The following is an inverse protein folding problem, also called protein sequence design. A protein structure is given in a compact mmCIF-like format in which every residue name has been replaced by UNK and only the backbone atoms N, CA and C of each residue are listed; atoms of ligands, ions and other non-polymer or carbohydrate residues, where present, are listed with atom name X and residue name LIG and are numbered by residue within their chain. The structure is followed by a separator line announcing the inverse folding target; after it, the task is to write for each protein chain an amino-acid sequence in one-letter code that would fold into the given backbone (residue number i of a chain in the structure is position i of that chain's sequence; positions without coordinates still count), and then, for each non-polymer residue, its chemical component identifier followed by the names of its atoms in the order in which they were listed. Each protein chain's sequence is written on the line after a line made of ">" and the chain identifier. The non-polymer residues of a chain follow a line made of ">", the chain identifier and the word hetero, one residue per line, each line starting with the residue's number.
data_IF_508817634675
#
_entry.id   IF_508817634675
#
_cell.length_a   1.000
_cell.length_b   1.000
_cell.length_c   1.000
_cell.angle_alpha   90.00
_cell.angle_beta   90.00
_cell.angle_gamma   90.00
#
_symmetry.space_group_name_H-M   'P 1'
#
loop_
_entity.id
_entity.type
_entity.pdbx_description
1 polymer ?
#
# COMPACT_ATOMS: atom_id res chain seq x y z
N UNK A 1 34.28 61.66 23.16
CA UNK A 1 33.60 60.80 21.60
C UNK A 1 33.96 59.35 21.91
N UNK A 2 32.57 58.49 22.04
CA UNK A 2 32.38 57.45 21.71
C UNK A 2 31.29 57.24 20.20
N UNK A 3 32.46 56.58 19.59
CA UNK A 3 32.01 55.90 18.59
C UNK A 3 31.21 54.84 18.98
N UNK A 4 29.87 54.84 18.70
CA UNK A 4 28.85 53.41 18.61
C UNK A 4 28.80 52.71 17.66
N UNK A 5 29.68 51.77 16.93
CA UNK A 5 29.47 51.39 15.71
C UNK A 5 28.50 50.33 15.46
N UNK A 6 26.96 50.48 14.91
CA UNK A 6 25.60 49.66 15.20
C UNK A 6 26.29 48.69 13.71
N UNK A 7 26.45 47.76 13.96
CA UNK A 7 26.02 46.57 12.69
C UNK A 7 24.69 46.42 12.28
N UNK A 8 24.37 46.64 11.51
CA UNK A 8 22.97 46.01 10.72
C UNK A 8 22.92 45.00 10.72
N UNK A 9 21.79 44.09 11.52
CA UNK A 9 21.24 42.85 11.34
C UNK A 9 20.80 42.61 9.63
N UNK A 10 21.75 42.02 8.88
CA UNK A 10 21.02 41.58 7.94
C UNK A 10 19.96 40.50 7.92
N UNK A 11 18.40 40.83 8.05
CA UNK A 11 17.71 39.40 8.39
C UNK A 11 17.60 39.36 6.84
N UNK A 12 17.92 38.13 6.37
CA UNK A 12 17.96 37.63 5.24
C UNK A 12 16.56 36.72 5.47
N UNK A 13 15.38 36.88 5.31
CA UNK A 13 13.96 36.72 4.40
C UNK A 13 14.26 35.56 3.95
N UNK A 14 14.80 34.20 4.52
CA UNK A 14 14.59 32.56 3.50
C UNK A 14 12.91 32.47 3.33
N UNK A 15 12.55 32.98 2.29
CA UNK A 15 11.44 32.53 1.81
C UNK A 15 11.03 30.83 1.71
N UNK A 16 10.12 30.49 2.78
CA UNK A 16 10.14 29.06 3.20
C UNK A 16 9.07 28.96 1.58
N UNK A 17 8.97 28.87 0.74
CA UNK A 17 8.15 28.16 0.07
C UNK A 17 8.20 26.72 -0.08
N UNK A 18 6.75 26.27 0.90
CA UNK A 18 6.53 25.26 1.28
C UNK A 18 6.01 24.65 0.32
N UNK A 19 6.28 23.66 -0.36
CA UNK A 19 5.75 22.53 -1.86
C UNK A 19 4.54 22.54 -0.84
N UNK A 20 3.44 22.52 -1.25
CA UNK A 20 2.09 22.06 -0.91
C UNK A 20 1.78 20.88 -1.62
N UNK A 21 2.91 19.70 -0.58
CA UNK A 21 2.53 18.66 -0.87
C UNK A 21 0.81 18.21 -1.14
N UNK A 22 0.27 17.63 -1.72
CA UNK A 22 -1.58 17.74 -1.42
C UNK A 22 -1.55 16.67 -0.11
N UNK A 23 -2.31 17.90 0.34
CA UNK A 23 -2.46 16.71 2.17
C UNK A 23 -3.03 15.30 1.52
N UNK A 24 -2.04 14.08 2.31
CA UNK A 24 -2.60 12.35 2.13
C UNK A 24 -4.00 12.15 2.12
N UNK A 25 -4.93 11.75 1.57
CA UNK A 25 -6.17 11.59 1.91
C UNK A 25 -6.77 10.29 2.23
N UNK A 26 -7.22 10.32 3.40
CA UNK A 26 -8.00 8.73 3.56
C UNK A 26 -8.77 8.21 2.53
N UNK A 27 -8.40 7.17 2.21
CA UNK A 27 -9.51 6.67 1.21
C UNK A 27 -9.82 5.35 1.37
N UNK A 28 -10.91 4.59 1.26
CA UNK A 28 -11.46 3.28 1.12
C UNK A 28 -12.31 3.01 0.39
N UNK A 29 -12.50 1.55 -0.03
CA UNK A 29 -13.62 0.95 -1.12
C UNK A 29 -14.24 0.01 -0.50
N UNK A 30 -15.24 -0.24 -0.43
CA UNK A 30 -16.25 -1.64 0.05
C UNK A 30 -16.60 -2.20 -1.81
N UNK A 31 -16.04 -3.57 -1.37
CA UNK A 31 -15.99 -4.08 -2.43
C UNK A 31 -17.16 -5.46 -2.68
N UNK A 32 -18.17 -5.50 -2.03
CA UNK A 32 -19.42 -6.10 -1.59
C UNK A 32 -19.94 -5.30 -2.47
N UNK A 33 -20.69 -4.39 -2.99
CA UNK A 33 -21.25 -3.68 -3.84
C UNK A 33 -21.05 -4.20 -4.89
N UNK A 34 -20.46 -4.06 -5.70
CA UNK A 34 -19.87 -4.06 -7.09
C UNK A 34 -20.71 -5.60 -7.91
N UNK A 35 -21.07 -5.30 -8.73
CA UNK A 35 -22.24 -6.21 -9.56
C UNK A 35 -21.00 -7.53 -9.57
N UNK A 36 -21.91 -8.81 -9.86
CA UNK A 36 -21.20 -10.63 -9.95
C UNK A 36 -20.01 -9.98 -11.23
N UNK A 37 -18.63 -9.64 -11.15
CA UNK A 37 -17.67 -9.46 -11.49
C UNK A 37 -16.91 -11.11 -11.40
N UNK A 38 -16.93 -11.62 -12.89
CA UNK A 38 -16.10 -12.79 -13.21
C UNK A 38 -15.35 -11.93 -14.44
N UNK A 39 -14.39 -11.53 -14.18
CA UNK A 39 -13.52 -10.59 -15.56
C UNK A 39 -11.91 -11.15 -15.01
N UNK A 40 -11.61 -10.71 -15.97
CA UNK A 40 -9.99 -10.76 -16.00
C UNK A 40 -9.59 -9.26 -15.71
N UNK A 41 -10.32 -8.42 -14.75
CA UNK A 41 -9.61 -7.54 -14.27
C UNK A 41 -10.77 -6.49 -13.94
N UNK A 42 -11.44 -5.40 -12.82
CA UNK A 42 -12.46 -5.37 -11.97
C UNK A 42 -11.47 -3.83 -12.21
N UNK A 43 -12.60 -2.88 -12.51
CA UNK A 43 -11.99 -1.40 -12.27
C UNK A 43 -12.93 -0.83 -10.93
N UNK A 44 -12.31 -0.98 -9.99
CA UNK A 44 -12.79 -0.21 -8.53
C UNK A 44 -12.61 0.97 -8.13
N UNK A 45 -13.45 2.06 -7.43
CA UNK A 45 -13.35 3.26 -7.33
C UNK A 45 -13.08 3.38 -5.61
N UNK A 46 -12.24 4.17 -5.49
CA UNK A 46 -12.34 5.06 -3.82
C UNK A 46 -12.96 6.07 -3.89
N UNK A 47 -13.56 6.00 -2.30
CA UNK A 47 -14.69 7.40 -1.71
C UNK A 47 -13.57 8.43 -2.05
N UNK A 48 -12.18 8.78 -2.02
CA UNK A 48 -11.66 9.87 -2.34
C UNK A 48 -11.64 10.27 -3.93
N UNK A 49 -12.04 9.24 -4.80
CA UNK A 49 -12.27 9.41 -6.16
C UNK A 49 -10.61 8.71 -7.09
N UNK A 50 -9.74 7.88 -6.37
CA UNK A 50 -8.93 7.35 -7.03
C UNK A 50 -9.29 6.26 -7.35
N UNK A 51 -8.88 5.56 -8.18
CA UNK A 51 -9.47 3.95 -8.72
C UNK A 51 -8.03 3.08 -8.79
N UNK A 52 -8.21 1.52 -8.62
CA UNK A 52 -7.58 0.80 -9.15
C UNK A 52 -7.90 -0.56 -10.02
N UNK A 53 -7.10 -1.09 -10.60
CA UNK A 53 -7.63 -2.00 -11.73
C UNK A 53 -7.09 -3.44 -10.91
N UNK A 54 -8.01 -4.06 -10.41
CA UNK A 54 -7.98 -5.38 -9.52
C UNK A 54 -7.66 -6.20 -11.06
N UNK A 55 -6.76 -7.69 -10.78
CA UNK A 55 -6.69 -8.63 -11.40
C UNK A 55 -6.19 -10.07 -10.41
N UNK A 56 -6.41 -10.87 -11.35
CA UNK A 56 -5.53 -12.20 -10.54
C UNK A 56 -4.89 -13.01 -11.18
N UNK A 57 -4.00 -13.85 -10.26
CA UNK A 57 -2.96 -14.65 -10.44
C UNK A 57 -2.79 -15.95 -9.55
N UNK A 58 -2.82 -17.08 -10.38
CA UNK A 58 -2.90 -18.22 -9.67
C UNK A 58 -1.14 -18.61 -10.04
N UNK A 59 -0.72 -19.20 -9.25
CA UNK A 59 0.77 -19.67 -8.90
C UNK A 59 0.49 -21.56 -8.17
N UNK A 60 1.14 -21.79 -9.55
CA UNK A 60 1.07 -23.79 -9.28
C UNK A 60 2.23 -24.24 -8.30
N UNK A 61 1.95 -24.56 -7.03
CA UNK A 61 2.60 -25.36 -6.33
C UNK A 61 3.88 -26.32 -6.63
N UNK A 62 3.74 -26.84 -7.54
CA UNK A 62 4.33 -27.86 -8.07
C UNK A 62 5.77 -27.15 -8.97
N UNK A 63 5.48 -26.50 -9.64
CA UNK A 63 6.30 -25.38 -10.58
C UNK A 63 6.62 -24.29 -10.55
N UNK A 64 6.30 -23.30 -9.40
CA UNK A 64 6.47 -22.04 -9.09
C UNK A 64 5.53 -21.10 -10.63
N UNK A 65 4.68 -22.25 -11.52
CA UNK A 65 4.53 -21.58 -12.53
C UNK A 65 3.40 -20.44 -12.39
N UNK A 66 3.22 -19.23 -12.13
CA UNK A 66 2.16 -18.31 -12.68
C UNK A 66 1.27 -18.34 -13.33
N UNK A 67 0.00 -18.26 -13.60
CA UNK A 67 -0.90 -18.06 -14.75
C UNK A 67 -1.82 -16.85 -14.18
N UNK A 68 -2.74 -16.29 -15.40
CA UNK A 68 -3.82 -15.26 -15.17
C UNK A 68 -4.76 -15.71 -14.53
N UNK A 69 -5.34 -15.26 -13.62
CA UNK A 69 -6.38 -16.23 -13.23
C UNK A 69 -7.94 -14.98 -13.54
N UNK A 70 -8.75 -15.23 -13.00
CA UNK A 70 -9.98 -14.61 -13.10
C UNK A 70 -10.38 -13.56 -11.30
N UNK A 71 -10.88 -12.52 -11.46
CA UNK A 71 -11.45 -11.72 -10.26
C UNK A 71 -12.62 -12.62 -10.03
N UNK A 72 -13.03 -13.27 -9.12
CA UNK A 72 -14.14 -13.40 -8.73
C UNK A 72 -14.97 -12.82 -7.89
N UNK A 73 -16.22 -12.29 -7.67
CA UNK A 73 -17.35 -11.18 -6.98
C UNK A 73 -18.28 -11.86 -7.17
N UNK A 74 -18.43 -12.50 -5.88
CA UNK A 74 -19.41 -13.18 -4.81
C UNK A 74 -19.36 -12.99 -3.64
N UNK A 75 -20.70 -12.89 -2.89
CA UNK A 75 -21.07 -12.51 -1.39
C UNK A 75 -19.97 -12.97 -0.90
N UNK A 76 -19.72 -11.59 0.22
CA UNK A 76 -18.23 -11.51 0.83
C UNK A 76 -17.46 -10.70 0.51
N UNK A 77 -16.91 -10.47 -0.85
CA UNK A 77 -15.72 -9.73 -1.40
C UNK A 77 -15.17 -10.06 -2.89
N UNK A 78 -14.07 -9.91 -3.28
CA UNK A 78 -12.95 -10.47 -4.22
C UNK A 78 -12.08 -11.35 -3.91
N UNK A 79 -12.19 -12.41 -4.75
CA UNK A 79 -11.26 -13.61 -4.84
C UNK A 79 -10.97 -13.72 -6.32
N UNK A 80 -9.91 -14.71 -5.89
CA UNK A 80 -8.94 -15.40 -7.37
C UNK A 80 -9.97 -16.69 -7.77
N UNK A 81 -9.84 -16.68 -9.06
CA UNK A 81 -10.75 -17.81 -9.37
C UNK A 81 -10.18 -18.63 -11.21
N UNK A 82 -9.84 -19.95 -11.07
CA UNK A 82 -9.27 -20.29 -12.20
C UNK A 82 -10.59 -21.21 -12.99
N UNK A 83 -11.72 -21.00 -12.56
CA UNK A 83 -13.01 -21.51 -13.21
C UNK A 83 -14.17 -21.09 -13.06
N UNK A 84 -15.39 -20.46 -13.97
CA UNK A 84 -16.86 -20.04 -13.28
C UNK A 84 -17.48 -20.80 -11.98
N UNK A 85 -17.11 -22.01 -11.55
CA UNK A 85 -18.17 -22.67 -10.67
C UNK A 85 -17.09 -23.04 -9.07
N UNK A 86 -16.01 -22.10 -8.97
CA UNK A 86 -15.21 -22.02 -8.09
C UNK A 86 -15.93 -21.03 -6.47
N UNK A 87 -15.23 -21.38 -5.95
CA UNK A 87 -16.12 -20.78 -4.44
C UNK A 87 -15.45 -19.09 -4.23
N UNK A 88 -14.49 -19.49 -5.25
CA UNK A 88 -13.84 -17.91 -6.20
C UNK A 88 -12.84 -16.93 -4.50
N UNK A 89 -11.66 -17.47 -4.19
CA UNK A 89 -11.16 -17.41 -2.81
C UNK A 89 -9.80 -16.98 -3.07
N UNK A 90 -8.90 -16.40 -2.76
CA UNK A 90 -7.41 -16.34 -2.41
C UNK A 90 -7.40 -17.10 -1.66
N UNK A 91 -6.90 -18.46 -1.79
CA UNK A 91 -6.39 -19.60 -1.13
C UNK A 91 -5.00 -19.97 -1.82
N UNK A 92 -4.13 -20.50 -0.67
CA UNK A 92 -3.17 -21.41 -0.95
C UNK A 92 -2.83 -22.81 -1.53
N UNK A 93 -4.17 -23.28 -1.44
CA UNK A 93 -4.72 -24.86 -1.86
C UNK A 93 -3.86 -25.41 -3.17
N UNK A 94 -2.98 -26.11 -3.28
CA UNK A 94 -2.24 -26.50 -4.17
C UNK A 94 -1.64 -24.95 -5.15
N UNK A 95 -1.36 -24.33 -4.48
CA UNK A 95 -0.68 -23.31 -5.19
C UNK A 95 -1.13 -22.06 -4.40
N UNK A 96 -0.41 -20.93 -4.69
CA UNK A 96 -0.40 -19.67 -4.45
C UNK A 96 -1.58 -18.70 -5.08
N UNK A 97 -2.59 -17.98 -4.89
CA UNK A 97 -3.03 -17.30 -5.34
C UNK A 97 -3.16 -15.81 -4.75
N UNK A 98 -3.54 -14.71 -5.87
CA UNK A 98 -3.09 -13.38 -5.74
C UNK A 98 -4.08 -12.85 -6.48
N UNK A 99 -4.84 -11.91 -5.57
CA UNK A 99 -5.49 -10.68 -5.98
C UNK A 99 -4.65 -9.45 -6.13
N UNK A 100 -4.42 -8.78 -7.14
CA UNK A 100 -3.69 -7.33 -7.23
C UNK A 100 -4.23 -6.63 -7.91
N UNK A 101 -3.74 -5.00 -7.09
CA UNK A 101 -4.43 -3.69 -7.35
C UNK A 101 -3.47 -3.09 -8.04
N UNK A 102 -3.87 -2.57 -8.97
CA UNK A 102 -2.97 -1.97 -9.59
C UNK A 102 -3.54 -0.30 -9.52
N UNK A 103 -3.41 0.71 -8.98
CA UNK A 103 -3.46 2.32 -8.79
C UNK A 103 -3.37 3.04 -9.81
N UNK A 104 -4.27 3.83 -9.94
CA UNK A 104 -3.71 4.84 -11.46
C UNK A 104 -3.04 6.16 -10.38
N UNK A 105 -2.79 5.98 -9.12
CA UNK A 105 -1.56 6.87 -8.84
C UNK A 105 -1.40 6.21 -7.17
N UNK A 106 -0.23 6.36 -6.93
CA UNK A 106 0.69 6.45 -5.52
C UNK A 106 -0.69 6.21 -4.25
N UNK A 107 -0.63 4.75 -4.30
CA UNK A 107 -1.65 4.42 -3.02
C UNK A 107 -0.64 3.83 -2.44
N UNK A 108 -1.14 3.94 -0.54
CA UNK A 108 -0.20 3.17 0.62
C UNK A 108 -1.75 2.80 1.17
N UNK A 109 -1.39 1.19 1.13
CA UNK A 109 -2.62 0.46 1.66
C UNK A 109 -2.27 0.72 3.05
N UNK A 110 -3.30 0.65 3.52
CA UNK A 110 -3.10 0.74 5.19
C UNK A 110 -3.73 -0.19 6.42
N UNK A 111 -5.10 -0.91 5.69
CA UNK A 111 -6.18 -2.14 6.22
C UNK A 111 -6.49 -2.35 4.66
N UNK A 112 -7.39 -3.96 5.48
CA UNK A 112 -8.13 -4.69 4.38
C UNK A 112 -8.82 -5.86 5.22
N UNK A 113 -9.95 -5.20 4.58
CA UNK A 113 -10.89 -6.31 5.59
C UNK A 113 -11.11 -7.43 4.36
N UNK A 114 -11.48 -8.69 5.37
CA UNK A 114 -11.54 -10.00 4.71
C UNK A 114 -12.87 -10.44 5.35
N UNK A 115 -13.54 -11.72 4.80
CA UNK A 115 -14.19 -12.73 4.69
C UNK A 115 -13.91 -14.13 4.23
N UNK A 116 -15.01 -15.25 4.39
CA UNK A 116 -14.96 -15.89 3.79
C UNK A 116 -13.44 -16.68 4.65
N UNK A 117 -13.19 -16.47 5.56
CA UNK A 117 -12.41 -17.13 6.48
C UNK A 117 -12.44 -18.76 6.00
N UNK A 118 -11.94 -19.74 5.80
CA UNK A 118 -12.07 -21.23 5.95
C UNK A 118 -10.80 -21.44 6.27
N UNK A 119 -11.14 -22.51 7.46
CA UNK A 119 -9.62 -23.51 8.41
C UNK A 119 -9.91 -22.96 9.78
N UNK A 120 -8.69 -23.67 10.24
CA UNK A 120 -8.25 -23.73 11.92
C UNK A 120 -7.31 -22.48 12.35
N UNK A 121 -7.77 -21.76 12.87
CA UNK A 121 -7.05 -20.17 13.51
C UNK A 121 -5.38 -20.61 13.79
N UNK A 122 -4.16 -20.01 13.66
CA UNK A 122 -4.18 -18.28 12.56
C UNK A 122 -3.96 -18.61 11.12
N UNK A 123 -4.32 -18.01 10.51
CA UNK A 123 -4.51 -17.54 8.92
C UNK A 123 -3.20 -16.68 8.82
N UNK A 124 -2.57 -16.63 7.86
CA UNK A 124 -1.97 -16.05 7.23
C UNK A 124 -1.94 -15.40 6.08
N UNK A 125 -2.11 -14.14 5.98
CA UNK A 125 -2.11 -12.85 4.84
C UNK A 125 -0.72 -12.96 4.34
N UNK A 126 -0.08 -12.99 3.33
CA UNK A 126 1.02 -12.42 2.47
C UNK A 126 0.67 -11.40 2.25
N UNK A 127 1.83 -10.01 1.94
CA UNK A 127 1.57 -8.87 1.17
C UNK A 127 2.72 -8.99 0.11
N UNK A 128 2.88 -8.59 -1.00
CA UNK A 128 3.38 -8.16 -2.20
C UNK A 128 3.41 -7.07 -2.89
N UNK A 129 4.84 -7.23 -3.26
CA UNK A 129 5.16 -5.65 -3.88
C UNK A 129 4.49 -6.09 -5.26
N UNK A 130 4.68 -4.87 -5.81
CA UNK A 130 4.30 -4.74 -7.83
C UNK A 130 5.42 -6.22 -8.40
N UNK A 131 6.36 -6.43 -7.98
CA UNK A 131 7.56 -7.25 -8.45
C UNK A 131 6.48 -8.56 -7.78
N UNK A 132 6.16 -9.02 -7.09
CA UNK A 132 6.24 -10.00 -6.40
C UNK A 132 6.28 -10.90 -5.49
N UNK A 133 7.38 -9.72 -5.06
CA UNK A 133 8.31 -10.36 -3.84
C UNK A 133 7.26 -10.04 -2.55
N UNK A 134 8.12 -10.48 -1.55
CA UNK A 134 7.23 -10.72 -0.21
C UNK A 134 7.49 -9.43 0.77
N UNK A 135 6.74 -8.49 0.69
CA UNK A 135 6.70 -7.29 1.70
C UNK A 135 6.99 -7.69 3.04
N UNK A 136 5.72 -8.83 3.54
CA UNK A 136 5.47 -9.32 4.72
C UNK A 136 4.68 -10.25 5.10
N UNK A 137 4.75 -11.42 5.92
CA UNK A 137 3.53 -11.92 6.36
C UNK A 137 2.78 -11.52 7.67
N UNK A 138 1.35 -11.66 7.54
CA UNK A 138 0.34 -10.99 8.50
C UNK A 138 -0.71 -12.23 8.85
N UNK A 139 -0.33 -12.86 10.72
CA UNK A 139 -0.86 -13.59 10.84
C UNK A 139 -2.48 -12.89 11.75
N UNK A 140 -3.68 -13.69 11.59
CA UNK A 140 -4.84 -13.32 11.67
C UNK A 140 -5.50 -14.04 11.87
N UNK A 141 -6.40 -13.53 13.01
CA UNK A 141 -7.72 -14.83 13.19
C UNK A 141 -9.15 -14.35 12.77
N UNK A 142 -9.72 -15.05 12.50
CA UNK A 142 -11.11 -14.39 12.10
C UNK A 142 -12.01 -14.50 13.53
N UNK A 143 -12.94 -13.18 13.54
CA UNK A 143 -13.75 -13.36 14.06
C UNK A 143 -15.11 -14.00 13.87
N UNK A 144 -15.77 -14.30 15.37
CA UNK A 144 -16.98 -15.60 15.20
C UNK A 144 -17.99 -14.91 14.03
N UNK A 145 -18.06 -13.84 13.44
CA UNK A 145 -18.75 -14.19 12.36
C UNK A 145 -18.26 -14.43 10.63
N UNK A 146 -16.88 -14.70 11.07
CA UNK A 146 -15.92 -15.24 9.69
C UNK A 146 -15.04 -14.15 8.86
N UNK A 147 -15.23 -13.09 9.79
CA UNK A 147 -14.43 -11.41 8.91
C UNK A 147 -13.08 -11.58 9.96
N UNK A 148 -12.23 -10.47 9.09
CA UNK A 148 -11.16 -10.41 10.31
C UNK A 148 -10.76 -9.02 9.56
N UNK A 149 -10.21 -7.98 10.07
CA UNK A 149 -9.39 -6.71 9.75
C UNK A 149 -7.98 -7.09 10.29
N UNK A 150 -7.57 -6.67 8.99
CA UNK A 150 -5.70 -6.91 8.98
C UNK A 150 -5.26 -5.25 8.93
N UNK A 151 -4.49 -5.28 10.06
CA UNK A 151 -3.72 -3.90 10.03
C UNK A 151 -2.41 -4.12 9.06
N UNK A 152 -2.37 -3.29 8.35
CA UNK A 152 -1.27 -3.07 7.17
C UNK A 152 0.05 -2.18 7.31
N UNK A 153 -0.18 -1.03 8.35
CA UNK A 153 0.38 -0.06 8.84
C UNK A 153 1.95 -0.57 9.65
N UNK A 154 2.67 -0.37 8.72
CA UNK A 154 4.45 -1.36 9.13
C UNK A 154 5.00 -2.05 7.96
N UNK A 155 4.24 -2.28 7.39
CA UNK A 155 4.58 -2.60 5.91
C UNK A 155 4.65 -1.81 5.06
N UNK A 156 6.40 -1.68 4.93
CA UNK A 156 7.11 -0.84 3.92
C UNK A 156 6.50 -1.25 2.32
N UNK A 157 5.53 -1.42 2.25
CA UNK A 157 4.45 -1.67 0.60
C UNK A 157 4.63 0.23 0.19
N UNK A 158 5.69 0.28 -0.10
CA UNK A 158 6.12 1.60 -0.72
C UNK A 158 4.63 1.96 -1.11
N UNK A 159 4.63 3.48 -1.37
CA UNK A 159 3.88 3.71 -2.13
C UNK A 159 3.83 3.90 -3.68
N UNK A 160 2.77 2.81 -4.07
CA UNK A 160 3.54 2.22 -5.74
C UNK A 160 2.13 1.92 -6.06
N UNK A 161 2.54 2.19 -7.43
CA UNK A 161 1.14 1.67 -8.33
C UNK A 161 0.47 0.29 -8.51
N UNK A 162 0.89 -0.69 -7.69
CA UNK A 162 0.43 -1.84 -7.45
C UNK A 162 0.89 -2.85 -6.20
N UNK A 163 0.47 -3.91 -5.78
CA UNK A 163 0.45 -4.25 -4.38
C UNK A 163 -0.73 -5.67 -5.09
N UNK A 164 0.41 -7.09 -4.17
CA UNK A 164 -0.51 -8.04 -4.27
C UNK A 164 -0.55 -8.57 -2.53
N UNK A 165 -2.43 -9.05 -2.76
CA UNK A 165 -2.67 -10.23 -1.71
C UNK A 165 -2.98 -11.77 -1.79
N UNK A 166 -2.25 -12.36 -0.97
CA UNK A 166 -2.40 -13.60 -1.24
C UNK A 166 -1.99 -14.46 -0.01
N UNK A 167 -2.32 -15.97 -0.12
CA UNK A 167 -2.80 -16.50 1.43
C UNK A 167 -0.94 -16.93 1.21
N UNK A 168 -0.96 -17.11 2.60
CA UNK A 168 0.46 -17.53 3.44
C UNK A 168 0.65 -18.55 3.46
N UNK A 169 -0.30 -19.52 3.74
CA UNK A 169 0.23 -20.94 4.45
C UNK A 169 -0.95 -21.57 3.54
N UNK A 170 -1.01 -23.13 3.57
CA UNK A 170 -1.73 -24.24 2.98
C UNK A 170 -3.41 -24.41 3.14
N UNK A 171 -3.88 -23.87 4.16
CA UNK A 171 -5.36 -23.83 4.86
C UNK A 171 -5.71 -22.52 4.68
N UNK A 172 -4.47 -20.92 4.59
CA UNK A 172 -5.78 -20.17 4.01
C UNK A 172 -6.20 -19.81 3.10
N UNK A 173 -7.33 -19.45 3.10
CA UNK A 173 -8.46 -19.22 2.51
C UNK A 173 -9.30 -17.78 2.70
N UNK A 174 -9.69 -17.04 1.98
CA UNK A 174 -10.29 -15.41 2.21
C UNK A 174 -10.65 -14.78 0.69
N UNK A 175 -11.56 -13.93 0.83
CA UNK A 175 -12.20 -12.81 0.20
C UNK A 175 -11.78 -11.65 0.23
N UNK A 176 -11.33 -10.83 -0.54
CA UNK A 176 -11.07 -9.68 0.08
C UNK A 176 -12.43 -8.52 0.17
N UNK A 177 -13.14 -7.87 1.48
CA UNK A 177 -14.30 -7.67 1.29
C UNK A 177 -13.69 -5.84 1.14
N UNK A 178 -13.06 -5.54 1.83
CA UNK A 178 -12.59 -3.97 1.67
C UNK A 178 -10.87 -3.68 1.23
N UNK A 179 -10.60 -2.12 1.21
CA UNK A 179 -9.38 -2.33 1.49
C UNK A 179 -9.74 -0.18 1.71
N UNK A 180 -8.50 -0.38 3.02
CA UNK A 180 -8.30 0.90 2.97
C UNK A 180 -6.77 1.48 3.44
N UNK A 181 -6.86 2.80 3.04
CA UNK A 181 -5.38 3.48 2.63
C UNK A 181 -5.00 5.10 2.38
N UNK A 182 -4.14 5.44 2.55
CA UNK A 182 -3.80 6.83 1.91
C UNK A 182 -3.22 7.49 0.57
N UNK A 183 -3.87 7.70 -0.58
CA UNK A 183 -3.62 8.65 -1.20
C UNK A 183 -2.89 9.53 -1.60
N UNK A 184 -2.24 9.85 -2.77
CA UNK A 184 -1.02 11.29 -2.62
C UNK A 184 0.07 11.15 -1.70
N UNK A 185 0.88 10.29 -1.50
CA UNK A 185 1.52 10.21 -0.04
C UNK A 185 2.40 10.72 -1.05
N UNK A 186 2.82 12.27 0.06
CA UNK A 186 4.08 12.86 -0.84
C UNK A 186 5.60 12.00 -1.42
N UNK A 187 5.32 11.84 -2.47
CA UNK A 187 7.29 11.60 -2.78
C UNK A 187 8.09 12.83 -2.60
N UNK A 188 8.95 12.29 -1.80
CA UNK A 188 10.36 13.50 -1.44
C UNK A 188 10.90 13.85 -2.47
N UNK A 189 10.53 14.98 -2.76
CA UNK A 189 11.20 15.58 -3.97
C UNK A 189 12.42 15.48 -4.05
N UNK A 190 12.89 15.23 -5.07
CA UNK A 190 14.48 15.82 -5.35
C UNK A 190 14.71 16.62 -4.62
N UNK A 191 14.08 17.97 -5.23
CA UNK A 191 14.25 19.11 -4.43
C UNK A 191 14.32 19.54 -2.73
N UNK A 192 13.63 18.45 -2.07
CA UNK A 192 13.57 18.43 -0.74
C UNK A 192 14.81 17.92 -0.40
N UNK A 193 15.73 17.15 -0.92
CA UNK A 193 16.35 16.17 -0.51
C UNK A 193 17.87 17.05 -0.61
N UNK A 194 17.77 17.59 -1.68
CA UNK A 194 18.64 18.74 -2.46
C UNK A 194 18.51 19.90 -1.14
N UNK A 195 17.81 20.41 -0.94
CA UNK A 195 17.74 21.50 -0.30
C UNK A 195 18.49 20.98 1.54
N UNK A 196 18.22 19.70 2.24
CA UNK A 196 18.51 19.17 3.72
C UNK A 196 19.98 19.11 3.37
N UNK A 197 20.77 19.00 2.32
CA UNK A 197 21.70 18.85 1.97
C UNK A 197 22.48 20.19 1.96
N UNK A 198 22.31 21.12 1.16
CA UNK A 198 22.79 22.49 1.09
C UNK A 198 22.92 23.49 2.67
N UNK A 199 21.42 22.77 3.23
CA UNK A 199 21.18 23.73 4.45
C UNK A 199 22.35 22.89 5.74
N UNK A 200 22.43 21.75 5.77
CA UNK A 200 23.90 20.98 6.53
C UNK A 200 24.91 21.21 6.24
N UNK A 201 25.38 21.37 4.63
CA UNK A 201 26.75 21.66 3.88
C UNK A 201 26.88 23.11 4.60
N UNK A 202 25.80 24.27 4.61
CA UNK A 202 25.69 25.50 5.47
C UNK A 202 26.26 25.51 6.75
N UNK A 203 25.55 24.84 7.63
CA UNK A 203 26.07 24.59 8.80
C UNK A 203 27.14 24.11 9.13
N UNK A 204 27.27 23.13 8.63
CA UNK A 204 28.78 22.57 8.85
C UNK A 204 30.00 23.35 8.23
N UNK A 205 29.55 24.40 7.48
CA UNK A 205 30.53 25.58 7.34
C UNK A 205 30.68 26.42 8.09
N UNK A 206 29.88 26.76 8.78
CA UNK A 206 29.60 27.92 10.11
C UNK A 206 29.76 26.76 10.98
N UNK A 207 30.01 26.19 11.60
CA UNK A 207 31.15 25.34 12.89
C UNK A 207 32.39 25.50 12.44
N UNK A 208 33.07 25.26 11.21
CA UNK A 208 34.67 25.76 11.02
C UNK A 208 35.40 26.57 11.14
N UNK A 209 34.11 27.74 10.96
CA UNK A 209 34.36 29.32 11.32
C UNK A 209 34.56 29.95 12.79
N UNK A 210 33.67 29.25 13.12
CA UNK A 210 33.85 29.34 14.81
C UNK A 210 34.77 28.51 15.60
N UNK A 211 35.04 27.48 15.24
CA UNK A 211 36.31 26.69 16.20
C UNK A 211 37.77 27.31 15.67
N UNK A 212 37.64 28.39 14.66
CA UNK A 212 38.92 28.73 14.09
C UNK A 212 39.24 30.06 14.38
N UNK A 213 38.41 30.62 15.26
CA UNK A 213 38.82 32.29 15.59
C UNK A 213 38.78 31.93 17.30
#
# INVERSE_FOLDING_TARGET
>A
MKKTIARPATALAAALTLAAGTAASAASVDLTSERPAFARGVDVRFDDGTSARVSATSTKWWNGRTKKAWVGQYRGGFGVSSWMLDDHRVESNWGTDTLWFDFSSAFQPTGVDLTYLSGSAPQTLRVLDGEGNGLGDLRFTANADGTAYVDLLGLNASAGDRFGLAAGDHCTSFKVRGLSGVSAVPTPSAAAAGLALLAAAGLRRRRRHAEAA
#
